data_IF_428957903967
#
_entry.id   IF_428957903967
#
_cell.length_a   1.000
_cell.length_b   1.000
_cell.length_c   1.000
_cell.angle_alpha   90.00
_cell.angle_beta   90.00
_cell.angle_gamma   90.00
#
_symmetry.space_group_name_H-M   'P 1'
#
loop_
_entity.id
_entity.type
_entity.pdbx_description
1 polymer ?
#
# COMPACT_ATOMS: atom_id res chain seq x y z
N UNK A 1 -12.32 -20.99 10.09
CA UNK A 1 -12.67 -19.38 9.05
C UNK A 1 -11.45 -18.76 9.42
N UNK A 2 -10.72 -17.93 8.23
CA UNK A 2 -9.84 -17.03 8.65
C UNK A 2 -10.06 -15.78 8.41
N UNK A 3 -8.93 -15.00 8.69
CA UNK A 3 -9.08 -13.35 8.75
C UNK A 3 -7.59 -13.49 8.08
N UNK A 4 -8.01 -11.91 7.21
CA UNK A 4 -6.88 -11.69 6.38
C UNK A 4 -6.28 -10.23 6.69
N UNK A 5 -4.60 -10.38 6.79
CA UNK A 5 -4.23 -9.00 6.88
C UNK A 5 -3.28 -8.18 5.65
N UNK A 6 -3.65 -6.99 5.01
CA UNK A 6 -3.27 -6.61 4.29
C UNK A 6 -2.19 -5.57 4.77
N UNK A 7 -1.04 -5.43 4.45
CA UNK A 7 -0.17 -3.93 4.28
C UNK A 7 0.55 -3.57 3.27
N UNK A 8 -0.07 -3.03 2.90
CA UNK A 8 0.26 -1.81 1.54
C UNK A 8 1.43 -0.91 1.65
N UNK A 9 2.81 -1.44 1.87
CA UNK A 9 3.84 -0.18 2.48
C UNK A 9 4.41 0.13 1.55
N UNK A 10 5.44 1.02 1.09
CA UNK A 10 5.78 1.59 -0.29
C UNK A 10 7.02 0.50 -0.76
N UNK A 11 7.47 0.03 0.13
CA UNK A 11 8.86 -0.63 -0.17
C UNK A 11 8.48 -2.29 -0.74
N UNK A 12 6.89 -2.55 -0.40
CA UNK A 12 6.23 -4.14 -0.44
C UNK A 12 5.47 -4.11 0.22
N UNK A 13 3.77 -5.15 -0.55
CA UNK A 13 2.85 -5.21 -0.03
C UNK A 13 3.20 -6.85 1.02
N UNK A 14 2.64 -6.81 1.92
CA UNK A 14 2.51 -7.83 3.23
C UNK A 14 1.03 -8.38 3.21
N UNK A 15 1.06 -9.26 3.48
CA UNK A 15 -0.52 -10.60 3.67
C UNK A 15 -0.20 -11.82 4.37
N UNK A 16 -0.56 -11.46 5.66
CA UNK A 16 -1.11 -12.50 6.71
C UNK A 16 -2.30 -13.17 6.39
N UNK A 17 -2.33 -14.51 6.61
CA UNK A 17 -3.99 -15.01 7.07
C UNK A 17 -3.31 -16.11 8.32
N UNK A 18 -4.75 -15.65 9.24
CA UNK A 18 -4.70 -15.97 10.75
C UNK A 18 -5.73 -16.60 10.75
N UNK A 19 -5.86 -17.70 11.43
CA UNK A 19 -6.57 -18.63 11.98
C UNK A 19 -7.60 -17.66 13.17
N UNK A 20 -8.99 -17.82 12.80
CA UNK A 20 -9.55 -17.16 14.08
C UNK A 20 -9.92 -17.73 14.85
N UNK A 21 -9.90 -18.89 15.25
CA UNK A 21 -10.00 -19.55 16.69
C UNK A 21 -8.92 -19.48 17.21
N UNK A 22 -7.32 -19.81 16.72
CA UNK A 22 -6.31 -19.07 17.38
C UNK A 22 -5.33 -18.41 17.54
N UNK A 23 -5.73 -17.52 16.53
CA UNK A 23 -5.02 -16.25 16.47
C UNK A 23 -3.87 -16.20 15.83
N UNK A 24 -3.72 -17.47 15.84
CA UNK A 24 -1.97 -17.95 14.98
C UNK A 24 -2.19 -17.51 13.43
N UNK A 25 -0.97 -16.97 12.95
CA UNK A 25 -0.91 -16.82 11.16
C UNK A 25 -0.30 -18.12 11.10
N UNK A 26 -1.20 -18.53 10.11
CA UNK A 26 -0.81 -19.88 8.93
C UNK A 26 -0.62 -19.56 7.94
N UNK A 27 -0.11 -18.49 7.03
CA UNK A 27 -0.22 -17.99 6.33
C UNK A 27 0.72 -16.82 5.99
N UNK A 28 1.45 -16.96 5.03
CA UNK A 28 1.82 -15.29 5.10
C UNK A 28 2.91 -15.11 3.80
N UNK A 29 2.71 -13.86 2.84
CA UNK A 29 3.44 -13.74 1.77
C UNK A 29 3.81 -11.93 1.48
N UNK A 30 4.95 -11.27 1.02
CA UNK A 30 4.81 -10.43 0.46
C UNK A 30 5.18 -10.35 -1.11
N UNK A 31 5.12 -8.72 -1.57
CA UNK A 31 5.88 -8.82 -3.10
C UNK A 31 5.46 -7.09 -3.26
N UNK A 32 6.80 -7.09 -4.28
CA UNK A 32 7.94 -7.49 -4.54
C UNK A 32 9.28 -8.41 -3.38
N UNK A 33 9.39 -9.07 -4.35
CA UNK A 33 10.50 -9.57 -3.58
C UNK A 33 12.19 -8.70 -2.89
N UNK A 34 11.87 -8.01 -3.96
CA UNK A 34 12.88 -6.79 -3.86
C UNK A 34 12.31 -5.55 -3.33
N UNK A 35 12.94 -4.42 -3.10
CA UNK A 35 11.92 -3.17 -2.52
C UNK A 35 11.61 -2.83 -4.12
N UNK A 36 9.80 -1.98 -4.14
CA UNK A 36 9.39 -1.85 -5.16
C UNK A 36 10.13 -0.68 -5.16
N UNK A 37 10.17 -0.37 -6.89
CA UNK A 37 10.79 1.11 -7.51
C UNK A 37 10.12 1.92 -6.87
N UNK A 38 11.08 3.10 -6.47
CA UNK A 38 10.43 4.75 -6.50
C UNK A 38 10.55 5.53 -7.75
N UNK A 39 9.99 6.14 -8.20
CA UNK A 39 10.75 6.97 -9.30
C UNK A 39 10.98 8.50 -8.33
N UNK A 40 11.82 9.08 -8.94
CA UNK A 40 12.88 10.30 -8.10
C UNK A 40 13.08 10.93 -9.52
N UNK A 41 12.17 11.62 -10.43
CA UNK A 41 12.22 12.60 -11.52
C UNK A 41 13.23 13.79 -11.07
N UNK A 42 13.13 14.39 -9.91
CA UNK A 42 14.11 15.25 -9.21
C UNK A 42 14.17 15.18 -8.22
N UNK A 43 15.35 16.13 -7.43
CA UNK A 43 15.62 16.01 -5.98
C UNK A 43 14.68 16.10 -5.18
N UNK A 44 14.34 15.57 -4.68
CA UNK A 44 13.06 15.32 -3.64
C UNK A 44 11.58 15.04 -3.98
N UNK A 45 11.91 14.47 -4.93
CA UNK A 45 10.32 13.58 -5.71
C UNK A 45 10.12 12.39 -5.13
N UNK A 46 9.02 11.62 -5.11
CA UNK A 46 8.94 10.26 -4.83
C UNK A 46 7.79 10.06 -5.54
N UNK A 47 7.35 9.13 -6.09
CA UNK A 47 6.68 8.87 -6.97
C UNK A 47 6.49 7.01 -7.17
N UNK A 48 5.16 6.70 -7.43
CA UNK A 48 4.83 5.36 -7.48
C UNK A 48 3.72 5.07 -7.94
N UNK A 49 3.43 4.44 -9.20
CA UNK A 49 2.53 3.85 -9.69
C UNK A 49 1.21 3.22 -8.59
N UNK A 50 0.20 3.36 -8.64
CA UNK A 50 -1.10 2.97 -7.81
C UNK A 50 -1.82 1.45 -8.17
N UNK A 51 -1.30 1.03 -9.56
CA UNK A 51 -2.30 -0.08 -10.26
C UNK A 51 -0.75 -1.28 -9.84
N UNK A 52 0.75 -0.77 -10.12
CA UNK A 52 1.48 -1.57 -9.27
C UNK A 52 1.20 -2.07 -7.88
N UNK A 53 0.63 -1.15 -6.67
CA UNK A 53 0.12 -1.81 -5.56
C UNK A 53 -0.94 -2.42 -5.71
N UNK A 54 -2.08 -2.39 -6.47
CA UNK A 54 -2.92 -3.26 -6.89
C UNK A 54 -2.58 -4.77 -6.94
N UNK A 55 -1.62 -4.67 -8.17
CA UNK A 55 -0.82 -5.61 -8.99
C UNK A 55 -0.10 -6.71 -7.39
N UNK A 56 0.57 -6.03 -7.11
CA UNK A 56 1.18 -6.53 -5.57
C UNK A 56 0.26 -7.33 -5.06
N UNK A 57 -0.78 -6.27 -4.39
CA UNK A 57 -1.57 -6.93 -3.59
C UNK A 57 -2.07 -8.38 -3.83
N UNK A 58 -2.53 -8.24 -5.16
CA UNK A 58 -3.11 -9.90 -5.70
C UNK A 58 -2.06 -10.50 -5.83
N UNK A 59 -0.85 -10.38 -6.04
CA UNK A 59 0.33 -11.73 -5.86
C UNK A 59 0.36 -12.09 -4.58
N UNK A 60 0.95 -11.46 -3.57
CA UNK A 60 1.12 -11.66 -2.36
C UNK A 60 0.25 -12.46 -1.83
N UNK A 61 -1.52 -11.80 -2.13
CA UNK A 61 -2.47 -12.32 -1.56
C UNK A 61 -2.71 -14.15 -1.79
N UNK A 62 -2.36 -14.12 -3.09
CA UNK A 62 -2.44 -15.47 -3.65
C UNK A 62 -1.30 -16.40 -3.11
N UNK A 63 0.11 -15.67 -2.90
CA UNK A 63 0.86 -16.46 -1.95
C UNK A 63 0.92 -16.75 -0.89
N UNK A 64 0.40 -15.76 -0.17
CA UNK A 64 -0.71 -16.17 0.93
C UNK A 64 -1.44 -17.31 1.50
N UNK A 65 -2.20 -16.97 0.65
CA UNK A 65 -3.26 -18.15 0.62
C UNK A 65 -2.93 -19.55 -0.02
N UNK A 66 -1.64 -19.52 -0.49
CA UNK A 66 -1.67 -20.78 -1.52
C UNK A 66 -0.66 -21.37 -0.02
N UNK A 67 0.10 -21.03 0.61
CA UNK A 67 1.06 -21.30 2.06
C UNK A 67 -0.09 -21.64 3.00
N UNK A 68 -1.12 -20.83 3.63
CA UNK A 68 -2.15 -21.31 4.52
C UNK A 68 -2.99 -22.53 3.84
N UNK A 69 -2.94 -22.95 2.68
CA UNK A 69 -3.96 -23.77 1.59
C UNK A 69 -5.35 -23.33 1.77
N UNK A 70 -5.74 -22.08 2.09
CA UNK A 70 -7.48 -22.06 1.94
C UNK A 70 -7.57 -21.24 0.72
N UNK A 71 -8.97 -21.04 0.36
CA UNK A 71 -9.81 -20.73 -0.46
C UNK A 71 -10.03 -19.11 -0.45
N UNK A 72 -10.66 -18.60 -1.27
CA UNK A 72 -11.50 -17.18 -0.78
C UNK A 72 -12.52 -17.15 0.01
N UNK A 73 -13.34 -18.26 -0.15
CA UNK A 73 -14.55 -18.76 0.72
C UNK A 73 -14.37 -19.00 2.15
N UNK A 74 -12.74 -18.92 2.55
CA UNK A 74 -12.89 -19.05 4.03
C UNK A 74 -12.25 -17.84 4.42
N UNK A 75 -11.93 -16.96 4.09
CA UNK A 75 -11.52 -15.59 4.75
C UNK A 75 -12.98 -14.84 4.77
N UNK A 76 -13.08 -14.83 5.80
CA UNK A 76 -14.19 -13.92 7.05
C UNK A 76 -14.15 -12.44 6.76
N UNK A 77 -13.23 -12.00 6.80
CA UNK A 77 -13.04 -10.56 7.01
C UNK A 77 -11.01 -10.33 6.02
N UNK A 78 -11.16 -8.95 5.85
CA UNK A 78 -9.69 -8.55 5.74
C UNK A 78 -9.59 -7.12 5.96
N UNK A 79 -8.39 -7.24 7.46
CA UNK A 79 -7.88 -5.82 7.85
C UNK A 79 -6.66 -5.12 6.51
N UNK A 80 -6.77 -3.87 6.46
CA UNK A 80 -5.94 -3.14 5.57
C UNK A 80 -5.19 -1.93 6.55
N UNK A 81 -3.83 -2.15 6.34
CA UNK A 81 -3.16 -0.91 7.02
C UNK A 81 -2.21 -0.61 5.44
N UNK A 82 -1.90 0.33 5.37
CA UNK A 82 -1.11 1.29 4.23
C UNK A 82 -0.54 2.07 4.84
N UNK A 83 0.46 2.97 3.55
CA UNK A 83 1.44 3.78 3.66
C UNK A 83 0.82 5.20 3.52
N UNK A 84 0.81 6.03 4.72
CA UNK A 84 -0.08 7.53 4.80
C UNK A 84 0.74 8.42 3.29
N UNK A 85 -0.43 9.14 3.94
CA UNK A 85 0.10 11.03 3.09
C UNK A 85 0.16 10.79 1.92
N UNK A 86 0.12 9.61 1.53
CA UNK A 86 0.42 9.34 -0.41
C UNK A 86 -1.00 10.35 -0.88
N UNK A 87 -0.80 10.81 -2.36
CA UNK A 87 -1.69 11.28 -3.33
C UNK A 87 -1.57 11.06 -4.08
N UNK A 88 -3.18 10.53 -4.53
CA UNK A 88 -3.44 9.24 -5.57
C UNK A 88 -4.81 10.24 -6.52
N UNK A 89 -4.56 10.75 -7.40
CA UNK A 89 -5.13 11.41 -8.05
C UNK A 89 -6.25 10.55 -9.34
N UNK A 90 -7.52 10.39 -9.12
CA UNK A 90 -8.44 9.61 -10.16
C UNK A 90 -9.16 10.90 -11.27
N UNK A 91 -9.63 10.53 -12.73
CA UNK A 91 -10.59 11.11 -13.05
C UNK A 91 -12.21 10.93 -12.25
N UNK A 92 -13.50 11.24 -13.03
CA UNK A 92 -14.59 10.69 -12.85
C UNK A 92 -15.17 9.41 -13.08
N UNK A 93 -14.41 9.01 -13.57
CA UNK A 93 -14.41 7.27 -13.94
C UNK A 93 -13.52 5.99 -13.16
N UNK A 94 -12.89 6.88 -12.20
CA UNK A 94 -11.79 6.43 -10.81
C UNK A 94 -10.58 5.67 -11.91
N UNK A 95 -10.26 6.50 -12.89
CA UNK A 95 -8.98 6.19 -13.30
C UNK A 95 -8.06 6.84 -12.62
N UNK A 96 -6.65 6.22 -12.88
CA UNK A 96 -5.50 6.94 -11.97
C UNK A 96 -5.11 8.05 -13.00
N UNK A 97 -4.69 9.09 -13.19
CA UNK A 97 -4.33 10.16 -13.83
C UNK A 97 -2.72 10.20 -13.70
N UNK A 98 -2.19 10.34 -12.94
CA UNK A 98 -0.99 10.31 -12.50
C UNK A 98 0.11 9.24 -11.65
N UNK A 99 1.26 9.31 -12.14
CA UNK A 99 2.12 8.50 -10.77
C UNK A 99 1.73 9.25 -9.35
N UNK A 100 1.51 8.80 -7.90
CA UNK A 100 1.36 8.45 -6.93
C UNK A 100 2.24 9.44 -6.68
N UNK A 101 1.87 11.18 -5.55
CA UNK A 101 3.30 11.41 -4.76
C UNK A 101 3.11 10.57 -3.55
N UNK A 102 4.30 10.12 -3.20
CA UNK A 102 3.99 9.29 -2.00
C UNK A 102 4.76 9.98 -0.77
N UNK A 103 4.83 9.24 0.05
CA UNK A 103 4.65 10.02 1.98
C UNK A 103 5.94 10.51 1.93
N UNK A 104 7.36 10.26 1.57
CA UNK A 104 8.42 10.04 1.15
C UNK A 104 9.41 11.62 0.29
N UNK A 105 7.94 12.10 -0.60
CA UNK A 105 8.48 13.23 -1.55
C UNK A 105 8.29 14.47 -0.52
N UNK A 106 9.26 15.66 -0.99
CA UNK A 106 8.99 16.80 -0.47
C UNK A 106 8.85 17.79 -0.92
N UNK A 107 8.33 17.87 -2.11
CA UNK A 107 8.03 18.92 -3.28
C UNK A 107 7.25 19.75 -2.56
N UNK A 108 6.20 18.97 -1.27
CA UNK A 108 5.01 20.30 -0.70
C UNK A 108 5.67 20.83 0.18
N UNK A 109 6.84 21.08 0.60
CA UNK A 109 7.48 21.34 1.89
C UNK A 109 7.38 22.65 1.50
N UNK A 110 8.03 23.80 0.53
CA UNK A 110 8.19 24.72 0.31
C UNK A 110 6.47 25.74 0.35
N UNK A 111 5.38 25.20 0.14
CA UNK A 111 3.74 25.25 0.06
C UNK A 111 3.19 25.01 1.89
N UNK A 112 3.63 24.14 2.21
CA UNK A 112 3.81 24.16 3.99
C UNK A 112 3.86 25.03 4.72
N UNK A 113 5.45 25.23 4.32
CA UNK A 113 6.12 26.85 5.01
C UNK A 113 5.79 27.97 4.68
N UNK A 114 4.92 27.92 3.62
CA UNK A 114 4.04 29.58 3.50
C UNK A 114 3.11 29.05 4.02
N UNK A 115 2.60 28.40 3.67
CA UNK A 115 0.98 28.30 4.65
C UNK A 115 0.87 28.28 6.27
N UNK A 116 1.82 27.91 6.74
CA UNK A 116 2.56 28.32 8.06
C UNK A 116 2.87 29.95 8.64
N UNK A 117 3.51 30.55 7.39
CA UNK A 117 3.77 32.23 7.69
C UNK A 117 2.79 32.67 7.82
N UNK A 118 1.65 32.02 6.85
CA UNK A 118 0.48 33.01 6.91
C UNK A 118 -0.68 33.04 8.44
N UNK A 119 -0.24 31.64 9.06
CA UNK A 119 -0.85 31.77 10.19
C UNK A 119 -0.58 32.58 11.14
N UNK A 120 0.75 33.25 11.01
CA UNK A 120 1.52 33.51 12.20
C UNK A 120 1.46 35.09 11.90
N UNK A 121 0.30 35.79 10.87
CA UNK A 121 0.52 36.72 11.55
C UNK A 121 -1.15 37.31 11.27
#
# INVERSE_FOLDING_TARGET
>A
MCLLGCDIGSSSIKVSIVDEETGLTIGADFYPKEEAPIKALRPGWAEQNPEDWWSYVKIAMKGAMSKAKVKGEDIKAIGISYQMHGLVVVDKKMEVLRPSIIWCDSRAVPYGERALSLIHI
#
